data_IF_873186698843
#
_entry.id   IF_873186698843
#
_cell.length_a   1.000
_cell.length_b   1.000
_cell.length_c   1.000
_cell.angle_alpha   90.00
_cell.angle_beta   90.00
_cell.angle_gamma   90.00
#
_symmetry.space_group_name_H-M   'P 1'
#
loop_
_entity.id
_entity.type
_entity.pdbx_description
1 polymer ?
#
# COMPACT_ATOMS: atom_id res chain seq x y z
N UNK A 1 -42.57 -41.02 6.11
CA UNK A 1 -41.64 -41.17 6.34
C UNK A 1 -40.83 -39.99 5.96
N UNK A 2 -40.53 -38.97 7.04
CA UNK A 2 -39.84 -37.31 6.98
C UNK A 2 -38.74 -37.50 7.11
N UNK A 3 -38.34 -37.21 5.51
CA UNK A 3 -36.48 -37.05 5.36
C UNK A 3 -36.21 -35.43 6.07
N UNK A 4 -35.46 -35.87 7.31
CA UNK A 4 -34.89 -34.33 7.91
C UNK A 4 -33.80 -33.96 7.12
N UNK A 5 -33.40 -32.81 6.46
CA UNK A 5 -32.15 -32.65 6.03
C UNK A 5 -31.12 -32.40 7.09
N UNK A 6 -30.04 -33.25 6.46
CA UNK A 6 -28.92 -33.21 7.56
C UNK A 6 -27.97 -31.73 6.94
N UNK A 7 -27.96 -30.83 8.20
CA UNK A 7 -27.32 -29.69 7.51
C UNK A 7 -25.86 -30.24 7.51
N UNK A 8 -25.26 -30.64 6.20
CA UNK A 8 -24.36 -30.20 6.52
C UNK A 8 -23.15 -28.75 7.04
N UNK A 9 -22.89 -29.07 7.70
CA UNK A 9 -21.57 -28.13 7.84
C UNK A 9 -20.67 -28.14 7.64
N UNK A 10 -20.14 -28.12 6.76
CA UNK A 10 -18.94 -28.39 5.87
C UNK A 10 -18.20 -27.16 5.45
N UNK A 11 -18.40 -25.94 5.87
CA UNK A 11 -18.24 -24.83 5.70
C UNK A 11 -18.43 -23.42 6.52
N UNK A 12 -18.13 -23.41 7.45
CA UNK A 12 -18.40 -22.22 9.25
C UNK A 12 -17.19 -21.39 8.84
N UNK A 13 -17.60 -20.01 8.85
CA UNK A 13 -16.83 -19.20 8.89
C UNK A 13 -16.11 -19.30 10.27
N UNK A 14 -14.94 -18.96 11.10
CA UNK A 14 -14.14 -18.89 11.79
C UNK A 14 -13.52 -17.67 12.03
N UNK A 15 -13.86 -17.07 13.67
CA UNK A 15 -13.23 -15.85 14.13
C UNK A 15 -12.29 -15.78 14.53
N UNK A 16 -11.59 -17.64 14.90
CA UNK A 16 -10.29 -17.36 15.61
C UNK A 16 -8.83 -16.98 14.51
N UNK A 17 -7.82 -16.20 15.19
CA UNK A 17 -7.06 -15.71 14.72
C UNK A 17 -5.53 -16.58 14.21
N UNK A 18 -4.93 -16.63 13.38
CA UNK A 18 -3.55 -17.19 13.04
C UNK A 18 -2.60 -16.12 13.90
N UNK A 19 -1.91 -16.61 15.16
CA UNK A 19 -1.23 -15.98 15.84
C UNK A 19 0.49 -16.28 15.87
N UNK A 20 1.20 -15.28 15.00
CA UNK A 20 2.40 -15.30 15.20
C UNK A 20 3.48 -14.18 15.56
N UNK A 21 4.39 -15.28 16.35
CA UNK A 21 5.42 -14.34 17.19
C UNK A 21 6.85 -14.17 16.59
N UNK A 22 7.00 -12.83 16.64
CA UNK A 22 8.82 -12.37 16.10
C UNK A 22 9.20 -11.70 16.91
N UNK A 23 10.71 -11.95 16.97
CA UNK A 23 11.37 -11.15 17.81
C UNK A 23 12.30 -9.75 17.40
N UNK A 24 11.68 -8.35 17.49
CA UNK A 24 11.34 -7.54 17.18
C UNK A 24 13.17 -7.30 17.30
N UNK A 25 14.11 -6.18 16.87
CA UNK A 25 15.41 -5.56 16.76
C UNK A 25 15.50 -3.97 16.84
N UNK A 26 16.23 -3.83 16.97
CA UNK A 26 16.46 -1.86 17.36
C UNK A 26 16.59 -1.79 15.56
N UNK A 27 15.88 -0.52 14.92
CA UNK A 27 15.59 -0.40 13.33
C UNK A 27 14.25 -1.73 12.91
N UNK A 28 13.84 -2.29 13.47
CA UNK A 28 12.35 -2.68 12.66
C UNK A 28 11.45 -2.01 12.80
N UNK A 29 10.53 -1.96 11.65
CA UNK A 29 9.00 -1.71 12.15
C UNK A 29 8.63 -2.63 10.65
N UNK A 30 6.85 -2.47 11.43
CA UNK A 30 6.16 -2.62 11.43
C UNK A 30 4.91 -2.39 10.26
N UNK A 31 4.45 -2.49 9.05
CA UNK A 31 3.30 -2.25 8.13
C UNK A 31 2.52 -3.05 8.12
N UNK A 32 0.83 -2.38 8.68
CA UNK A 32 -0.25 -2.93 8.94
C UNK A 32 -1.15 -2.13 8.34
N UNK A 33 -2.15 -2.96 7.19
CA UNK A 33 -2.77 -2.02 6.39
C UNK A 33 -3.79 -3.64 5.86
N UNK A 34 -5.08 -3.15 5.53
CA UNK A 34 -6.02 -3.74 4.86
C UNK A 34 -5.39 -3.95 3.41
N UNK A 35 -6.57 -4.54 3.10
CA UNK A 35 -6.28 -5.33 1.15
C UNK A 35 -6.39 -4.04 0.49
N UNK A 36 -6.66 -2.84 0.45
CA UNK A 36 -6.73 -1.90 -0.31
C UNK A 36 -5.60 -1.29 -0.38
N UNK A 37 -4.72 -1.26 0.24
CA UNK A 37 -3.29 -0.88 0.35
C UNK A 37 -2.42 -2.13 -0.12
N UNK A 38 -2.72 -3.03 -0.06
CA UNK A 38 -1.65 -4.16 -0.88
C UNK A 38 -2.17 -4.77 -2.03
N UNK A 39 -3.55 -4.02 -2.76
CA UNK A 39 -3.94 -4.19 -3.62
C UNK A 39 -3.18 -2.91 -4.96
N UNK A 40 -2.76 -1.92 -4.10
CA UNK A 40 -2.07 -1.16 -4.89
C UNK A 40 -0.53 -1.28 -4.83
N UNK A 41 -0.05 -1.30 -3.60
CA UNK A 41 1.15 -1.79 -3.35
C UNK A 41 1.60 -3.39 -3.09
N UNK A 42 3.02 -3.95 -3.86
CA UNK A 42 3.88 -4.80 -3.39
C UNK A 42 4.29 -4.12 -1.87
N UNK A 43 4.80 -5.72 -1.15
CA UNK A 43 5.12 -5.48 0.18
C UNK A 43 6.46 -4.56 -0.31
N UNK A 44 7.52 -5.09 -1.31
CA UNK A 44 8.35 -4.57 -1.71
C UNK A 44 8.57 -3.28 -1.70
N UNK A 45 7.34 -2.16 -2.67
CA UNK A 45 7.19 -1.04 -2.59
C UNK A 45 7.07 -0.55 -1.70
N UNK A 46 6.34 -0.76 -0.45
CA UNK A 46 5.93 -0.64 0.69
C UNK A 46 6.99 -0.37 1.88
N UNK A 47 8.13 -1.15 1.82
CA UNK A 47 8.86 -1.19 2.61
C UNK A 47 9.91 -0.43 2.05
N UNK A 48 10.06 0.15 0.70
CA UNK A 48 10.91 0.50 -0.48
C UNK A 48 10.85 2.23 0.25
N UNK A 49 9.35 2.20 0.09
CA UNK A 49 8.84 4.03 0.00
C UNK A 49 8.86 4.18 1.63
N UNK A 50 8.65 3.15 2.71
CA UNK A 50 9.22 4.03 4.12
C UNK A 50 10.46 4.02 4.49
N UNK A 51 11.47 3.38 3.64
CA UNK A 51 13.12 3.28 3.06
C UNK A 51 13.33 5.10 2.81
N UNK A 52 12.73 5.46 1.84
CA UNK A 52 12.87 6.54 0.99
C UNK A 52 12.16 8.10 1.80
N UNK A 53 10.87 7.65 2.64
CA UNK A 53 10.63 8.07 3.44
C UNK A 53 11.47 8.82 4.78
N UNK A 54 12.36 7.50 4.96
CA UNK A 54 12.82 7.56 6.01
C UNK A 54 14.52 8.42 5.83
N UNK A 55 14.67 8.63 4.14
CA UNK A 55 15.84 9.26 4.09
C UNK A 55 15.59 10.64 4.20
N UNK A 56 14.67 11.17 4.21
CA UNK A 56 13.92 12.96 4.92
C UNK A 56 13.87 12.86 6.04
N UNK A 57 13.50 12.38 7.01
CA UNK A 57 12.75 11.88 8.01
C UNK A 57 13.54 10.96 9.39
N UNK A 58 14.93 10.99 9.33
CA UNK A 58 15.37 9.48 10.10
C UNK A 58 15.89 10.16 11.25
N UNK A 59 16.17 11.38 11.30
CA UNK A 59 16.20 12.13 12.78
C UNK A 59 15.19 12.51 13.48
N UNK A 60 13.91 12.89 12.39
CA UNK A 60 12.55 13.15 13.34
C UNK A 60 12.18 11.52 14.23
N UNK A 61 13.10 10.13 13.52
CA UNK A 61 12.53 8.96 14.09
C UNK A 61 13.37 8.41 15.15
N UNK A 62 14.48 8.41 14.79
CA UNK A 62 15.64 7.80 15.72
C UNK A 62 16.31 8.84 16.48
N UNK A 63 16.07 9.86 16.59
CA UNK A 63 16.48 11.30 17.94
C UNK A 63 15.66 10.99 19.00
N UNK A 64 16.50 10.94 20.36
CA UNK A 64 16.59 10.96 21.64
C UNK A 64 15.25 12.42 21.58
N UNK A 65 15.58 13.26 21.31
CA UNK A 65 15.04 15.01 21.22
C UNK A 65 14.21 15.56 20.55
N UNK A 66 13.52 14.93 20.37
CA UNK A 66 12.26 15.40 19.33
C UNK A 66 12.03 16.94 18.99
N UNK A 67 12.20 17.60 19.87
CA UNK A 67 12.23 19.24 19.64
C UNK A 67 13.21 20.25 19.24
N UNK A 68 14.35 19.36 19.19
CA UNK A 68 15.49 20.58 18.98
C UNK A 68 16.09 20.70 16.97
N UNK A 69 15.81 18.98 16.46
CA UNK A 69 16.20 19.54 15.31
C UNK A 69 14.63 19.58 14.41
N UNK A 70 13.88 20.58 14.78
CA UNK A 70 12.91 20.88 13.58
C UNK A 70 13.42 22.18 12.59
N UNK A 71 14.89 21.42 12.41
CA UNK A 71 15.75 22.09 11.51
C UNK A 71 15.23 21.64 10.17
N UNK A 72 14.57 22.64 9.68
CA UNK A 72 14.09 22.38 8.15
C UNK A 72 13.71 21.14 7.31
N UNK A 73 12.77 20.46 7.31
CA UNK A 73 12.48 19.74 6.13
C UNK A 73 12.37 20.42 5.15
N UNK A 74 13.86 20.23 3.72
CA UNK A 74 13.59 20.64 2.59
C UNK A 74 12.57 20.14 2.43
N UNK A 75 10.99 20.97 2.51
CA UNK A 75 10.11 20.73 2.17
C UNK A 75 9.52 20.51 0.28
N UNK A 76 10.53 20.02 -0.44
CA UNK A 76 10.58 20.16 -1.63
C UNK A 76 11.64 19.30 -2.39
N UNK A 77 11.46 18.17 -2.03
CA UNK A 77 11.26 17.09 -2.73
C UNK A 77 10.33 16.62 -3.42
N UNK A 78 10.64 17.11 -4.71
CA UNK A 78 9.81 17.10 -5.83
C UNK A 78 10.56 15.74 -6.86
N UNK A 79 10.77 15.03 -6.51
CA UNK A 79 11.77 14.00 -7.21
C UNK A 79 10.47 12.87 -7.44
N UNK A 80 10.34 12.74 -8.50
CA UNK A 80 9.56 11.42 -9.24
C UNK A 80 9.93 9.98 -9.25
N UNK A 81 9.67 9.04 -8.34
CA UNK A 81 10.43 7.94 -8.11
C UNK A 81 9.87 6.53 -8.74
N UNK A 82 10.90 5.80 -9.54
CA UNK A 82 10.59 4.35 -10.04
C UNK A 82 10.55 3.81 -9.09
N UNK A 83 10.23 2.33 -9.81
CA UNK A 83 9.84 1.07 -8.93
C UNK A 83 11.53 0.60 -8.71
N UNK A 84 12.89 0.63 -9.54
CA UNK A 84 14.21 0.02 -9.24
C UNK A 84 14.80 1.16 -8.71
N UNK A 85 13.84 2.64 -8.49
CA UNK A 85 15.02 3.19 -7.32
C UNK A 85 14.25 3.66 -6.22
N UNK A 86 13.72 2.85 -5.46
CA UNK A 86 12.99 2.16 -4.05
C UNK A 86 14.59 2.11 -3.54
N UNK A 87 14.82 2.07 -2.16
CA UNK A 87 16.00 2.33 -1.37
C UNK A 87 16.34 0.45 -0.96
N UNK A 88 16.18 -0.70 -1.82
CA UNK A 88 15.72 -1.61 -1.41
C UNK A 88 17.32 -2.71 -1.62
N UNK A 89 17.07 -3.58 -0.91
CA UNK A 89 18.80 -4.42 -1.02
C UNK A 89 18.73 -5.37 -2.51
N UNK A 90 17.57 -5.54 -3.19
CA UNK A 90 17.30 -6.19 -4.33
C UNK A 90 16.22 -5.23 -5.18
N UNK A 91 17.00 -4.84 -5.97
CA UNK A 91 16.29 -3.79 -6.90
C UNK A 91 15.03 -4.79 -7.55
N UNK A 92 13.62 -3.86 -7.51
CA UNK A 92 12.60 -3.95 -8.35
C UNK A 92 12.66 -3.97 -9.73
N UNK A 93 11.97 -4.82 -10.68
CA UNK A 93 11.63 -4.57 -12.21
C UNK A 93 11.15 -3.68 -12.48
N UNK A 94 11.90 -2.72 -13.43
CA UNK A 94 11.37 -1.21 -14.09
C UNK A 94 10.24 -1.48 -14.29
N UNK A 95 9.77 -2.70 -14.91
CA UNK A 95 8.34 -2.71 -15.74
C UNK A 95 7.40 -3.27 -14.90
N UNK A 96 8.11 -3.62 -14.20
CA UNK A 96 6.95 -4.17 -12.97
C UNK A 96 6.38 -5.63 -13.59
N UNK A 97 6.72 -6.35 -14.21
CA UNK A 97 7.00 -7.31 -14.62
C UNK A 97 6.62 -8.75 -13.37
N UNK A 98 7.36 -8.50 -11.91
CA UNK A 98 6.92 -9.09 -10.65
C UNK A 98 5.71 -8.47 -10.31
N UNK A 99 4.98 -7.32 -10.55
CA UNK A 99 4.08 -6.49 -10.17
C UNK A 99 2.26 -7.07 -10.17
N UNK A 100 1.88 -8.04 -9.14
CA UNK A 100 0.31 -8.57 -9.15
C UNK A 100 -0.39 -7.68 -8.57
N UNK A 101 -0.31 -6.46 -8.15
CA UNK A 101 -1.39 -5.20 -7.82
C UNK A 101 -2.28 -4.65 -8.71
N UNK A 102 -3.48 -4.79 -8.33
CA UNK A 102 -4.42 -4.58 -9.56
C UNK A 102 -4.96 -3.20 -10.00
N UNK A 103 -4.80 -2.18 -9.33
CA UNK A 103 -5.64 -0.72 -8.64
C UNK A 103 -4.46 0.19 -10.30
N UNK A 104 -3.31 -0.07 -10.15
CA UNK A 104 -2.53 0.95 -11.23
C UNK A 104 -2.80 0.37 -12.51
N UNK A 105 -2.73 -0.82 -12.69
CA UNK A 105 -2.86 -1.04 -14.20
C UNK A 105 -4.37 -1.32 -14.52
N UNK A 106 -5.50 -1.39 -13.54
CA UNK A 106 -6.95 -0.79 -13.67
C UNK A 106 -6.83 0.73 -13.91
N UNK A 107 -6.51 1.66 -13.00
CA UNK A 107 -6.38 3.23 -13.15
C UNK A 107 -5.75 2.98 -14.98
N UNK A 108 -4.80 2.36 -15.73
CA UNK A 108 -3.86 2.70 -16.57
C UNK A 108 -3.21 3.77 -16.07
N UNK A 109 -2.78 4.09 -15.08
CA UNK A 109 -1.81 4.73 -14.58
C UNK A 109 -0.19 4.41 -14.19
N UNK A 110 0.68 5.31 -14.94
CA UNK A 110 1.78 4.76 -14.71
C UNK A 110 2.53 4.77 -13.17
N UNK A 111 3.13 3.70 -12.51
CA UNK A 111 3.54 3.41 -11.17
C UNK A 111 4.46 4.25 -10.82
N UNK A 112 4.67 5.13 -10.04
CA UNK A 112 5.66 6.29 -9.87
C UNK A 112 5.37 7.02 -8.80
N UNK A 113 6.35 7.24 -7.63
CA UNK A 113 6.41 7.54 -6.26
C UNK A 113 6.81 8.73 -6.14
N UNK A 114 6.66 9.46 -5.03
CA UNK A 114 6.75 10.53 -4.29
C UNK A 114 6.98 10.74 -3.08
N UNK A 115 7.81 12.01 -2.75
CA UNK A 115 8.84 12.13 -0.66
C UNK A 115 8.01 13.22 -0.55
N UNK A 116 7.42 13.67 -0.14
CA UNK A 116 7.26 14.92 0.68
C UNK A 116 5.99 15.18 1.93
N UNK A 117 5.33 13.66 2.19
CA UNK A 117 4.29 13.39 2.76
C UNK A 117 5.05 13.85 4.64
N UNK A 118 4.38 14.24 5.50
CA UNK A 118 5.06 14.14 6.90
C UNK A 118 4.79 13.06 7.58
N UNK A 119 3.96 12.01 7.13
CA UNK A 119 3.59 11.17 8.14
C UNK A 119 4.04 9.76 6.99
N UNK A 120 4.52 8.65 7.45
CA UNK A 120 4.98 7.36 6.61
C UNK A 120 3.58 6.60 6.24
N UNK A 121 2.36 6.72 7.09
CA UNK A 121 1.34 6.39 6.42
C UNK A 121 0.53 7.11 5.68
N UNK A 122 0.66 8.46 5.54
CA UNK A 122 0.56 9.58 4.48
C UNK A 122 1.10 9.32 3.12
N UNK A 123 2.44 8.63 3.54
CA UNK A 123 3.39 8.85 2.58
C UNK A 123 3.06 7.34 1.92
N UNK A 124 2.63 6.54 2.27
CA UNK A 124 2.48 5.01 1.71
C UNK A 124 0.60 5.01 0.76
N UNK A 125 -0.37 6.34 1.86
CA UNK A 125 -1.70 6.02 1.35
C UNK A 125 -1.89 6.91 0.20
N UNK A 126 -1.09 7.78 -0.03
CA UNK A 126 -0.46 8.93 -1.33
C UNK A 126 0.17 7.58 -2.78
N UNK A 127 1.00 7.25 -2.32
CA UNK A 127 1.82 6.12 -2.88
C UNK A 127 0.80 4.85 -3.68
N UNK A 128 -0.25 4.70 -2.70
CA UNK A 128 -1.15 3.50 -3.20
C UNK A 128 -2.27 4.26 -3.65
N UNK A 129 -2.36 5.50 -4.00
CA UNK A 129 -3.92 6.09 -4.90
C UNK A 129 -3.63 7.16 -5.64
N UNK A 130 -1.71 6.27 -6.62
CA UNK A 130 -1.94 7.55 -7.36
C UNK A 130 -0.33 8.19 -7.70
N UNK A 131 0.16 7.91 -6.56
CA UNK A 131 1.81 8.86 -6.45
C UNK A 131 2.10 9.33 -7.29
N UNK A 132 2.76 9.86 -7.76
CA UNK A 132 3.28 10.97 -8.53
C UNK A 132 2.14 11.24 -9.93
N UNK A 133 1.18 10.24 -9.96
CA UNK A 133 0.08 11.50 -10.63
C UNK A 133 -0.80 11.75 -9.87
N UNK A 134 -0.45 13.02 -9.47
CA UNK A 134 -1.26 14.14 -8.86
C UNK A 134 -2.83 14.28 -9.27
N UNK A 135 -3.15 14.62 -10.64
CA UNK A 135 -4.65 14.48 -11.12
C UNK A 135 -5.01 13.41 -10.47
N UNK A 136 -4.64 12.09 -10.90
CA UNK A 136 -5.29 10.54 -10.66
C UNK A 136 -5.31 10.57 -8.78
N UNK A 137 -4.57 11.32 -7.96
CA UNK A 137 -4.23 11.24 -6.46
C UNK A 137 -5.69 11.95 -6.11
N UNK A 138 -5.44 13.05 -6.38
CA UNK A 138 -6.92 13.76 -6.14
C UNK A 138 -8.12 13.22 -6.84
N UNK A 139 -8.12 13.04 -7.74
CA UNK A 139 -9.82 12.55 -7.99
C UNK A 139 -9.70 10.93 -7.52
N UNK A 140 -9.17 10.02 -7.06
CA UNK A 140 -9.12 8.88 -6.04
C UNK A 140 -9.88 9.82 -4.87
N UNK A 141 -9.13 10.55 -4.62
CA UNK A 141 -9.19 11.15 -3.42
C UNK A 141 -10.72 11.72 -2.79
N UNK A 142 -11.29 12.82 -4.05
CA UNK A 142 -12.46 13.46 -4.08
C UNK A 142 -13.26 12.85 -4.19
N UNK A 143 -13.44 11.87 -5.02
CA UNK A 143 -14.35 10.75 -4.75
C UNK A 143 -15.63 10.59 -3.69
N UNK A 144 -16.38 11.07 -4.13
CA UNK A 144 -18.00 10.49 -2.91
C UNK A 144 -18.41 8.69 -3.07
N UNK A 145 -18.82 8.45 -2.32
CA UNK A 145 -19.52 7.60 -2.11
C UNK A 145 -20.81 7.79 -3.23
N UNK A 146 -21.03 6.20 -3.57
CA UNK A 146 -21.05 5.20 -3.85
C UNK A 146 -20.11 5.18 -4.69
N UNK A 147 -19.57 5.70 -5.42
CA UNK A 147 -18.51 5.82 -6.63
C UNK A 147 -16.63 5.56 -6.28
N UNK A 148 -16.36 6.02 -5.03
CA UNK A 148 -15.15 6.02 -4.47
C UNK A 148 -15.03 4.31 -4.23
N UNK A 149 -16.32 3.31 -3.65
CA UNK A 149 -15.67 2.08 -3.65
C UNK A 149 -15.59 1.15 -4.60
N UNK A 150 -15.82 1.46 -5.89
CA UNK A 150 -15.34 0.65 -7.03
C UNK A 150 -13.76 1.48 -7.54
N UNK A 151 -13.63 2.28 -7.01
CA UNK A 151 -12.03 2.88 -7.86
C UNK A 151 -11.08 2.98 -6.94
N UNK A 152 -11.60 2.89 -5.40
CA UNK A 152 -10.54 2.42 -4.17
C UNK A 152 -10.26 1.00 -3.70
N UNK A 153 -11.42 0.03 -3.37
CA UNK A 153 -11.78 -0.30 -2.65
C UNK A 153 -12.11 -1.99 -3.00
N UNK A 154 -13.15 -1.77 -4.05
CA UNK A 154 -13.36 -2.88 -4.76
C UNK A 154 -12.81 -3.15 -6.28
N UNK A 155 -11.67 -4.43 -5.76
CA UNK A 155 -11.04 -5.01 -6.63
C UNK A 155 -12.15 -5.30 -8.04
N UNK A 156 -11.68 -5.07 -9.65
CA UNK A 156 -12.81 -5.31 -10.39
C UNK A 156 -12.64 -7.17 -11.01
N UNK A 157 -13.76 -7.50 -10.16
CA UNK A 157 -13.75 -9.03 -10.70
C UNK A 157 -13.36 -9.18 -12.09
N UNK A 158 -12.26 -9.84 -12.35
CA UNK A 158 -12.06 -10.16 -14.24
C UNK A 158 -13.19 -11.06 -13.71
N UNK A 159 -14.59 -11.09 -14.58
CA UNK A 159 -15.34 -12.09 -14.93
C UNK A 159 -14.51 -12.86 -16.26
N UNK A 160 -13.93 -13.96 -16.03
CA UNK A 160 -13.51 -14.44 -16.84
C UNK A 160 -14.82 -16.01 -16.71
N UNK A 161 -15.65 -15.65 -17.39
CA UNK A 161 -17.16 -16.37 -17.65
C UNK A 161 -16.81 -17.06 -18.87
N UNK A 162 -15.86 -17.87 -19.12
CA UNK A 162 -15.55 -18.83 -20.67
C UNK A 162 -16.51 -20.12 -20.29
N UNK A 163 -17.83 -19.77 -20.91
CA UNK A 163 -18.57 -21.12 -21.08
C UNK A 163 -17.73 -21.37 -22.57
N UNK A 164 -17.37 -22.88 -22.42
CA UNK A 164 -17.25 -23.77 -23.31
C UNK A 164 -17.88 -25.09 -22.86
#
# INVERSE_FOLDING_TARGET
MSIHPTYNLIWAVVAEPEITTTRVRNGDFLIMASDGLWDCLTSEEAVGLVGLWLSNNHDAVYTSQPMRNVGKKSFDDTNVYQRNELPLKVPLDRDGKDDKTLFYAWWKAKKQFVNWDDSPAAHLARNALGGADGDLTEALISMTSPRARRYRFVVPTRKKYSYC
#
